data_IF_159980006925
#
_entry.id   IF_159980006925
#
_cell.length_a   1.000
_cell.length_b   1.000
_cell.length_c   1.000
_cell.angle_alpha   90.00
_cell.angle_beta   90.00
_cell.angle_gamma   90.00
#
_symmetry.space_group_name_H-M   'P 1'
#
loop_
_entity.id
_entity.type
_entity.pdbx_description
1 polymer ?
#
# COMPACT_ATOMS: atom_id res chain seq x y z
N UNK A 1 48.21 -12.49 4.31
CA UNK A 1 47.93 -12.07 3.39
C UNK A 1 46.43 -13.67 3.08
N UNK A 2 45.20 -13.24 3.63
CA UNK A 2 44.32 -14.82 3.30
C UNK A 2 43.41 -14.40 4.39
N UNK A 3 42.55 -12.91 4.21
CA UNK A 3 41.39 -12.93 4.66
C UNK A 3 40.13 -11.96 4.02
N UNK A 4 40.64 -11.55 2.62
CA UNK A 4 39.14 -10.48 2.28
C UNK A 4 38.84 -11.30 0.86
N UNK A 5 38.78 -12.80 0.50
CA UNK A 5 38.33 -12.97 -0.37
C UNK A 5 36.67 -14.12 -0.05
N UNK A 6 36.65 -14.24 1.38
CA UNK A 6 35.77 -15.06 1.74
C UNK A 6 33.82 -13.88 1.88
N UNK A 7 34.48 -12.73 2.30
CA UNK A 7 33.08 -11.78 2.01
C UNK A 7 32.64 -11.89 0.54
N UNK A 8 33.33 -11.79 -0.34
CA UNK A 8 33.07 -11.87 -1.77
C UNK A 8 31.55 -13.06 -1.94
N UNK A 9 32.22 -13.86 -2.21
CA UNK A 9 31.42 -14.72 -2.52
C UNK A 9 30.02 -15.52 -1.75
N UNK A 10 30.02 -14.14 -0.63
CA UNK A 10 28.80 -14.89 -0.31
C UNK A 10 27.35 -13.81 -0.59
N UNK A 11 28.08 -12.43 -1.04
CA UNK A 11 27.34 -11.84 -1.53
C UNK A 11 26.75 -11.96 -3.15
N UNK A 12 27.44 -12.71 -3.65
CA UNK A 12 27.09 -13.50 -5.02
C UNK A 12 25.94 -14.35 -5.15
N UNK A 13 25.73 -14.90 -4.27
CA UNK A 13 24.33 -16.28 -4.36
C UNK A 13 22.93 -15.64 -4.14
N UNK A 14 23.11 -14.17 -3.54
CA UNK A 14 22.21 -14.00 -3.31
C UNK A 14 20.93 -13.25 -4.32
N UNK A 15 21.41 -12.91 -5.10
CA UNK A 15 20.93 -11.76 -6.54
C UNK A 15 20.11 -12.39 -7.49
N UNK A 16 20.78 -13.99 -8.07
CA UNK A 16 20.14 -14.37 -9.21
C UNK A 16 20.09 -15.59 -8.81
N UNK A 17 19.32 -16.91 -8.09
CA UNK A 17 18.63 -17.87 -8.15
C UNK A 17 17.32 -18.17 -7.99
N UNK A 18 16.85 -17.70 -9.32
CA UNK A 18 15.23 -18.56 -9.68
C UNK A 18 15.75 -20.06 -10.48
N UNK A 19 17.35 -20.29 -10.09
CA UNK A 19 17.31 -21.63 -10.83
C UNK A 19 17.61 -23.16 -10.19
N UNK A 20 16.57 -23.61 -9.87
CA UNK A 20 16.62 -24.73 -9.70
C UNK A 20 17.57 -26.08 -9.45
N UNK A 21 18.05 -25.85 -8.17
CA UNK A 21 18.87 -27.18 -8.04
C UNK A 21 18.40 -27.53 -6.62
N UNK A 22 18.08 -28.78 -6.97
CA UNK A 22 17.53 -29.71 -5.82
C UNK A 22 18.63 -30.09 -4.79
N UNK A 23 18.72 -29.78 -3.88
CA UNK A 23 19.37 -30.60 -2.63
C UNK A 23 19.33 -29.80 -1.48
N UNK A 24 18.26 -29.34 -0.74
CA UNK A 24 18.54 -28.71 0.33
C UNK A 24 16.56 -28.88 0.67
N UNK A 25 15.82 -29.74 0.87
CA UNK A 25 14.85 -30.04 1.79
C UNK A 25 14.23 -28.80 2.90
N UNK A 26 15.26 -28.19 3.07
CA UNK A 26 14.81 -26.86 4.39
C UNK A 26 14.61 -25.50 4.01
N UNK A 27 15.08 -25.67 2.45
CA UNK A 27 14.87 -24.07 1.52
C UNK A 27 13.85 -24.42 0.62
N UNK A 28 13.07 -25.48 0.72
CA UNK A 28 12.00 -25.56 -0.55
C UNK A 28 11.08 -24.55 -0.80
N UNK A 29 10.72 -23.66 -1.61
CA UNK A 29 9.27 -22.69 -1.33
C UNK A 29 8.34 -23.56 -2.35
N UNK A 30 6.73 -23.06 -1.48
CA UNK A 30 5.62 -23.58 -1.67
C UNK A 30 4.99 -22.32 -3.30
N UNK A 31 4.87 -23.23 -4.01
CA UNK A 31 4.03 -22.30 -5.23
C UNK A 31 2.92 -22.24 -4.93
N UNK A 32 2.28 -21.87 -5.32
CA UNK A 32 0.78 -21.31 -5.20
C UNK A 32 -0.05 -20.18 -6.43
N UNK A 33 -1.02 -20.85 -7.11
CA UNK A 33 -1.92 -20.06 -8.26
C UNK A 33 -3.26 -20.26 -7.47
N UNK A 34 -3.86 -18.87 -7.76
CA UNK A 34 -5.06 -18.02 -7.18
C UNK A 34 -5.69 -17.76 -8.59
N UNK A 35 -7.13 -18.37 -8.20
CA UNK A 35 -7.99 -17.29 -8.89
C UNK A 35 -9.25 -16.87 -7.94
N UNK A 36 -9.78 -15.57 -8.09
CA UNK A 36 -11.08 -14.77 -7.30
C UNK A 36 -11.81 -14.24 -8.22
N UNK A 37 -13.02 -14.25 -7.24
CA UNK A 37 -14.38 -13.68 -8.09
C UNK A 37 -14.81 -12.84 -7.16
N UNK A 38 -14.45 -11.45 -6.92
CA UNK A 38 -14.86 -10.46 -6.28
C UNK A 38 -16.38 -9.84 -6.62
N UNK A 39 -17.51 -10.14 -6.84
CA UNK A 39 -18.57 -9.34 -6.97
C UNK A 39 -18.80 -8.39 -5.55
N UNK A 40 -19.29 -7.51 -6.52
CA UNK A 40 -19.24 -5.89 -5.66
C UNK A 40 -19.97 -4.70 -5.73
N UNK A 41 -20.28 -4.27 -4.53
CA UNK A 41 -21.59 -3.13 -4.74
C UNK A 41 -20.12 -1.83 -4.40
N UNK A 42 -20.34 -0.86 -5.20
CA UNK A 42 -20.01 0.71 -4.94
C UNK A 42 -20.48 1.55 -4.01
N UNK A 43 -19.57 2.15 -3.21
CA UNK A 43 -20.17 2.72 -2.05
C UNK A 43 -20.35 3.83 -2.24
N UNK A 44 -20.88 4.46 -2.21
CA UNK A 44 -21.56 6.21 -2.40
C UNK A 44 -20.89 7.10 -2.08
N UNK A 45 -19.53 7.14 -1.33
CA UNK A 45 -19.22 7.58 -0.99
C UNK A 45 -18.56 9.48 -1.29
N UNK A 46 -18.90 9.68 -2.25
CA UNK A 46 -18.99 11.09 -3.08
C UNK A 46 -20.12 11.52 -3.60
N UNK A 47 -20.66 12.62 -3.51
CA UNK A 47 -21.96 12.88 -3.79
C UNK A 47 -22.44 13.23 -5.41
N UNK A 48 -21.04 12.84 -6.24
CA UNK A 48 -21.23 12.29 -7.49
C UNK A 48 -21.57 10.80 -7.85
N UNK A 49 -21.66 9.93 -6.85
CA UNK A 49 -21.51 8.65 -6.77
C UNK A 49 -23.55 8.53 -6.13
N UNK A 50 -23.92 9.60 -5.91
CA UNK A 50 -25.65 9.91 -5.08
C UNK A 50 -26.18 10.12 -6.89
N UNK A 51 -27.24 9.55 -6.94
CA UNK A 51 -28.44 10.67 -7.32
C UNK A 51 -29.19 11.64 -6.66
N UNK A 52 -28.62 12.71 -7.59
CA UNK A 52 -29.47 13.75 -7.19
C UNK A 52 -30.76 14.38 -7.80
N UNK A 53 -31.33 13.58 -8.48
CA UNK A 53 -32.73 13.43 -9.12
C UNK A 53 -32.78 14.00 -10.37
N UNK A 54 -31.40 15.11 -10.88
CA UNK A 54 -31.46 16.01 -11.66
C UNK A 54 -30.59 15.26 -12.74
N UNK A 55 -30.13 14.25 -12.36
CA UNK A 55 -29.62 13.29 -13.62
C UNK A 55 -28.13 14.17 -14.03
N UNK A 56 -27.50 14.44 -12.97
CA UNK A 56 -25.89 14.96 -12.68
C UNK A 56 -25.03 14.05 -12.13
N UNK A 57 -25.68 13.10 -11.17
CA UNK A 57 -24.97 11.95 -10.88
C UNK A 57 -24.74 10.79 -11.74
N UNK A 58 -23.45 10.18 -11.74
CA UNK A 58 -23.45 8.80 -12.15
C UNK A 58 -23.56 7.61 -11.55
N UNK A 59 -24.44 6.90 -11.34
CA UNK A 59 -25.21 6.10 -10.36
C UNK A 59 -24.00 4.92 -10.59
N UNK A 60 -23.31 4.87 -9.50
CA UNK A 60 -23.00 3.24 -9.84
C UNK A 60 -23.28 2.39 -8.58
N UNK A 61 -23.12 1.26 -9.27
CA UNK A 61 -23.95 0.40 -7.85
C UNK A 61 -23.36 -0.72 -8.01
N UNK A 62 -22.73 -1.48 -8.92
CA UNK A 62 -22.63 -3.18 -9.38
C UNK A 62 -20.82 -2.92 -9.38
N UNK A 63 -20.39 -3.76 -9.53
CA UNK A 63 -18.84 -4.41 -9.77
C UNK A 63 -18.74 -5.98 -9.39
N UNK A 64 -17.74 -5.69 -10.36
CA UNK A 64 -17.41 -7.45 -10.21
C UNK A 64 -15.41 -7.56 -10.65
N UNK A 65 -14.70 -8.21 -9.81
CA UNK A 65 -13.44 -8.40 -10.84
C UNK A 65 -13.33 -9.93 -10.51
N UNK A 66 -12.31 -10.03 -11.53
CA UNK A 66 -11.38 -11.45 -11.74
C UNK A 66 -10.23 -11.31 -11.60
N UNK A 67 -9.28 -12.25 -10.54
CA UNK A 67 -8.43 -11.91 -10.28
C UNK A 67 -8.10 -13.42 -10.23
N UNK A 68 -6.10 -13.39 -11.07
CA UNK A 68 -5.27 -14.47 -11.04
C UNK A 68 -4.27 -13.59 -10.50
N UNK A 69 -3.78 -14.74 -9.18
CA UNK A 69 -2.51 -14.48 -8.72
C UNK A 69 -1.54 -15.89 -8.67
N UNK A 70 -0.15 -15.44 -8.74
CA UNK A 70 0.97 -16.42 -8.47
C UNK A 70 1.75 -15.87 -6.97
N UNK A 71 1.53 -17.06 -6.35
CA UNK A 71 2.49 -16.72 -5.11
C UNK A 71 3.57 -17.45 -4.48
N UNK A 72 4.21 -17.28 -3.00
CA UNK A 72 4.73 -18.38 -2.76
C UNK A 72 4.70 -18.41 -1.06
N UNK A 73 4.77 -19.52 -0.58
CA UNK A 73 5.06 -19.34 1.21
C UNK A 73 6.14 -20.44 1.20
N UNK A 74 6.57 -19.96 2.46
CA UNK A 74 7.97 -20.61 2.77
C UNK A 74 7.66 -21.71 3.13
N UNK A 75 8.74 -22.67 3.47
CA UNK A 75 8.69 -23.92 3.98
C UNK A 75 8.15 -24.08 5.73
N UNK A 76 7.06 -24.69 5.79
CA UNK A 76 6.67 -24.44 7.19
C UNK A 76 7.59 -25.09 7.81
N UNK A 77 8.69 -25.63 7.41
CA UNK A 77 9.74 -26.63 8.45
C UNK A 77 11.01 -26.41 8.66
N UNK A 78 10.94 -25.08 7.50
CA UNK A 78 12.64 -23.85 7.39
C UNK A 78 12.29 -23.11 8.92
N UNK A 79 13.17 -22.68 9.62
CA UNK A 79 13.05 -21.70 10.56
C UNK A 79 12.63 -20.44 10.21
N UNK A 80 12.44 -19.96 8.68
CA UNK A 80 12.13 -18.75 8.36
C UNK A 80 10.41 -19.10 7.74
N UNK A 81 10.23 -20.55 7.40
CA UNK A 81 8.50 -20.76 7.66
C UNK A 81 8.05 -20.67 8.82
N UNK A 82 9.13 -20.98 9.96
CA UNK A 82 8.06 -21.40 11.18
C UNK A 82 7.82 -20.18 12.10
N UNK A 83 8.86 -18.61 11.41
CA UNK A 83 8.61 -17.38 11.36
C UNK A 83 7.33 -16.89 11.44
N UNK A 84 7.03 -16.96 10.25
CA UNK A 84 5.67 -17.10 9.00
C UNK A 84 4.94 -17.60 8.79
N UNK A 85 4.31 -18.42 9.60
CA UNK A 85 3.66 -19.99 9.33
C UNK A 85 2.69 -19.14 8.68
N UNK A 86 2.00 -19.94 7.38
CA UNK A 86 0.83 -19.51 6.84
C UNK A 86 0.46 -18.56 6.34
N UNK A 87 2.10 -17.77 6.40
CA UNK A 87 1.84 -16.59 5.48
C UNK A 87 2.20 -16.94 4.07
N UNK A 88 1.69 -16.75 3.38
CA UNK A 88 1.65 -16.37 1.61
C UNK A 88 1.12 -15.14 0.94
N UNK A 89 2.64 -15.08 -0.16
CA UNK A 89 3.00 -13.64 -0.80
C UNK A 89 2.98 -14.04 -1.79
N UNK A 90 3.02 -13.07 -2.98
CA UNK A 90 2.82 -12.56 -4.50
C UNK A 90 2.22 -11.52 -5.02
N UNK A 91 2.17 -12.22 -6.10
CA UNK A 91 1.66 -10.97 -7.49
C UNK A 91 0.86 -11.24 -8.04
N UNK A 92 -0.64 -10.70 -8.21
CA UNK A 92 -1.59 -10.57 -9.02
C UNK A 92 -2.08 -10.00 -10.17
N UNK A 93 -2.96 -9.92 -10.72
CA UNK A 93 -3.10 -9.33 -11.53
C UNK A 93 -4.85 -9.42 -11.25
N UNK A 94 -5.61 -8.41 -12.01
CA UNK A 94 -7.30 -8.39 -12.11
C UNK A 94 -7.58 -7.49 -12.85
N UNK A 95 -8.63 -8.14 -13.46
CA UNK A 95 -9.67 -7.34 -14.64
C UNK A 95 -10.90 -7.22 -13.48
N UNK A 96 -11.45 -5.05 -13.49
CA UNK A 96 -12.61 -4.78 -12.87
C UNK A 96 -13.82 -4.19 -14.09
N UNK A 97 -14.52 -4.64 -13.79
CA UNK A 97 -15.93 -3.95 -14.13
C UNK A 97 -16.57 -3.54 -13.48
N UNK A 98 -17.23 -2.02 -13.71
CA UNK A 98 -18.25 -1.48 -13.00
C UNK A 98 -19.41 -1.24 -13.50
N UNK A 99 -19.80 -1.72 -14.16
CA UNK A 99 -21.17 -1.58 -15.16
C UNK A 99 -21.64 -0.46 -16.05
N UNK A 100 -20.58 0.23 -16.16
CA UNK A 100 -20.25 1.59 -16.95
C UNK A 100 -18.97 1.75 -17.56
N UNK A 101 -18.86 0.85 -18.90
CA UNK A 101 -17.72 1.04 -19.66
C UNK A 101 -17.17 2.34 -20.31
N UNK A 102 -18.25 3.34 -20.73
CA UNK A 102 -17.65 4.80 -21.78
C UNK A 102 -17.47 5.70 -20.55
N UNK A 103 -17.70 5.61 -19.05
CA UNK A 103 -17.43 6.90 -18.13
C UNK A 103 -16.59 6.39 -17.33
N UNK A 104 -16.50 4.77 -16.79
CA UNK A 104 -15.40 4.83 -16.12
C UNK A 104 -14.44 3.92 -16.27
N UNK A 105 -14.64 3.39 -17.57
CA UNK A 105 -13.85 2.22 -18.12
C UNK A 105 -13.88 1.29 -17.92
N UNK A 106 -13.28 -0.22 -17.87
CA UNK A 106 -12.65 -1.22 -17.39
C UNK A 106 -11.18 -1.81 -17.16
N UNK A 107 -10.82 -1.19 -15.93
CA UNK A 107 -9.62 -0.54 -15.60
C UNK A 107 -8.77 -2.58 -14.98
N UNK A 108 -7.88 -2.63 -15.56
CA UNK A 108 -6.78 -4.15 -15.13
C UNK A 108 -6.23 -3.32 -13.65
N UNK A 109 -5.73 -4.23 -12.82
CA UNK A 109 -4.58 -4.14 -11.77
C UNK A 109 -3.49 -4.67 -11.52
N UNK A 110 -2.86 -4.49 -11.63
CA UNK A 110 -1.34 -5.08 -11.34
C UNK A 110 -0.91 -4.90 -9.94
N UNK A 111 -1.04 -6.02 -8.88
CA UNK A 111 -0.43 -5.55 -7.68
C UNK A 111 0.50 -6.59 -6.89
N UNK A 112 1.09 -6.56 -6.19
CA UNK A 112 1.42 -7.08 -4.21
C UNK A 112 0.42 -7.51 -3.93
N UNK A 113 0.37 -9.11 -2.89
CA UNK A 113 -0.56 -9.42 -2.22
C UNK A 113 0.46 -10.31 -0.75
N UNK A 114 -0.40 -10.29 0.24
CA UNK A 114 -0.25 -11.02 1.25
C UNK A 114 -1.20 -11.56 2.26
N UNK A 115 -1.31 -13.03 2.05
CA UNK A 115 -2.15 -13.76 3.00
C UNK A 115 -1.89 -14.32 3.91
N UNK A 116 -2.37 -14.44 4.91
CA UNK A 116 -2.30 -14.57 6.68
C UNK A 116 -3.09 -15.33 7.35
N UNK A 117 -2.90 -16.20 7.89
CA UNK A 117 -4.09 -16.99 8.95
C UNK A 117 -4.15 -16.12 10.36
N UNK A 118 -5.13 -15.40 10.42
CA UNK A 118 -5.84 -14.85 11.72
C UNK A 118 -6.08 -16.06 12.87
N UNK A 119 -6.41 -17.27 12.07
CA UNK A 119 -7.23 -18.11 13.31
C UNK A 119 -7.35 -19.36 12.51
N UNK A 120 -6.62 -20.92 13.94
CA UNK A 120 -7.46 -21.68 12.64
C UNK A 120 -8.62 -22.40 13.69
N UNK A 121 -9.93 -22.38 12.79
CA UNK A 121 -11.06 -22.80 13.59
C UNK A 121 -11.43 -24.53 13.56
N UNK A 122 -11.01 -24.94 12.27
CA UNK A 122 -10.75 -26.40 12.69
C UNK A 122 -9.19 -26.96 11.75
N UNK A 123 -9.00 -28.47 11.73
CA UNK A 123 -8.04 -29.27 10.95
C UNK A 123 -8.11 -28.51 9.22
N UNK A 124 -8.93 -28.63 8.77
CA UNK A 124 -9.23 -27.99 7.28
C UNK A 124 -10.19 -26.77 7.05
N UNK A 125 -10.41 -26.24 8.27
CA UNK A 125 -10.60 -24.33 8.01
C UNK A 125 -10.38 -23.20 9.20
N UNK A 126 -9.71 -22.28 8.01
CA UNK A 126 -9.24 -21.23 8.86
C UNK A 126 -9.74 -20.02 8.98
N UNK A 127 -9.88 -18.93 9.29
CA UNK A 127 -10.07 -17.62 9.22
C UNK A 127 -8.75 -16.69 8.75
N UNK A 128 -8.62 -16.23 7.58
CA UNK A 128 -7.79 -15.47 6.84
C UNK A 128 -7.98 -14.01 6.25
N UNK A 129 -7.12 -13.25 6.51
CA UNK A 129 -6.88 -12.50 5.98
C UNK A 129 -5.85 -12.03 4.38
N UNK A 130 -6.09 -11.30 3.71
CA UNK A 130 -5.25 -10.61 2.51
C UNK A 130 -5.45 -9.22 2.13
N UNK A 131 -4.69 -8.25 2.38
CA UNK A 131 -4.32 -7.43 1.56
C UNK A 131 -3.30 -7.23 0.13
N UNK A 132 -4.11 -6.45 -0.54
CA UNK A 132 -3.63 -6.06 -2.07
C UNK A 132 -3.36 -4.61 -1.99
N UNK A 133 -1.87 -4.41 -2.47
CA UNK A 133 -1.75 -3.07 -2.82
C UNK A 133 -0.55 -3.07 -4.58
N UNK A 134 -1.15 -1.92 -5.75
CA UNK A 134 -0.54 -1.85 -6.40
C UNK A 134 -1.17 -0.49 -7.92
N UNK A 135 -0.85 -0.94 -8.96
CA UNK A 135 -1.96 0.30 -9.71
C UNK A 135 -2.88 -0.35 -10.57
N UNK A 136 -3.77 0.46 -10.72
CA UNK A 136 -4.52 -0.11 -12.15
C UNK A 136 -4.98 0.74 -13.12
N UNK A 137 -4.91 0.51 -14.45
CA UNK A 137 -4.73 1.41 -15.44
C UNK A 137 -5.67 0.87 -16.59
N UNK A 138 -6.31 1.48 -17.13
CA UNK A 138 -7.29 1.36 -18.40
C UNK A 138 -8.74 2.15 -17.96
N UNK A 139 -8.52 3.30 -17.54
CA UNK A 139 -9.31 4.07 -17.05
C UNK A 139 -10.08 5.21 -17.76
N UNK A 140 -11.53 5.70 -17.88
CA UNK A 140 -11.50 6.77 -18.67
C UNK A 140 -11.67 7.93 -17.42
N UNK A 141 -10.24 8.77 -17.57
CA UNK A 141 -10.57 9.77 -16.53
C UNK A 141 -11.34 10.76 -16.84
N UNK A 142 -11.69 11.89 -16.12
CA UNK A 142 -12.07 12.85 -16.12
C UNK A 142 -11.92 14.03 -17.65
N UNK A 143 -12.92 13.88 -18.58
CA UNK A 143 -12.22 15.22 -19.64
C UNK A 143 -13.54 16.16 -19.76
N UNK A 144 -13.00 17.49 -19.57
CA UNK A 144 -14.06 18.76 -19.46
C UNK A 144 -15.30 18.54 -20.98
N UNK A 145 -14.51 17.81 -21.61
CA UNK A 145 -14.97 18.01 -23.26
C UNK A 145 -15.92 15.99 -23.63
N UNK A 146 -15.23 15.15 -23.01
CA UNK A 146 -15.78 14.22 -23.33
C UNK A 146 -16.57 13.05 -22.53
N UNK A 147 -15.84 13.59 -21.17
CA UNK A 147 -16.33 13.01 -20.16
C UNK A 147 -16.58 13.40 -18.83
N UNK A 148 -17.11 14.71 -18.74
CA UNK A 148 -17.37 15.52 -17.56
C UNK A 148 -17.80 15.07 -16.80
N UNK A 149 -18.71 13.97 -16.62
CA UNK A 149 -19.41 13.73 -15.77
C UNK A 149 -18.94 13.31 -14.67
N UNK A 150 -17.66 12.46 -15.07
CA UNK A 150 -17.19 11.57 -14.39
C UNK A 150 -15.67 12.18 -13.04
N UNK A 151 -16.49 12.75 -12.39
CA UNK A 151 -16.01 13.07 -10.78
C UNK A 151 -14.89 12.62 -10.18
N UNK A 152 -14.59 11.15 -10.56
CA UNK A 152 -14.62 10.06 -9.47
C UNK A 152 -13.22 9.79 -9.63
N UNK A 153 -12.26 10.45 -11.00
CA UNK A 153 -11.06 9.34 -11.46
C UNK A 153 -10.72 10.64 -12.57
N UNK A 154 -9.58 11.38 -12.06
CA UNK A 154 -9.29 12.59 -13.01
C UNK A 154 -8.05 11.89 -13.74
N UNK A 155 -7.31 10.39 -13.65
CA UNK A 155 -6.23 10.24 -14.40
C UNK A 155 -6.06 8.24 -14.62
N UNK A 156 -5.44 8.39 -15.69
CA UNK A 156 -5.52 7.07 -16.70
C UNK A 156 -4.72 5.71 -15.26
N UNK A 157 -3.88 5.87 -15.09
CA UNK A 157 -3.27 5.82 -13.74
C UNK A 157 -3.81 5.79 -12.35
N UNK A 158 -4.56 4.81 -11.54
CA UNK A 158 -4.69 5.08 -9.87
C UNK A 158 -3.95 3.95 -9.27
N UNK A 159 -3.91 4.64 -8.00
CA UNK A 159 -4.09 2.95 -6.78
C UNK A 159 -5.12 2.71 -6.80
N UNK A 160 -4.42 0.92 -6.31
CA UNK A 160 -5.07 -0.55 -6.37
C UNK A 160 -4.66 -0.66 -4.79
N UNK A 161 -5.85 -0.56 -3.67
CA UNK A 161 -5.59 -0.97 -2.49
C UNK A 161 -6.94 -1.92 -2.36
N UNK A 162 -6.94 -3.25 -1.79
CA UNK A 162 -7.56 -4.03 -1.11
C UNK A 162 -7.38 -4.87 0.19
N UNK A 163 -8.40 -4.99 0.42
CA UNK A 163 -8.16 -5.49 2.15
C UNK A 163 -9.41 -6.65 2.32
N UNK A 164 -9.07 -7.76 2.52
CA UNK A 164 -10.03 -9.16 2.27
C UNK A 164 -10.06 -9.76 3.95
N UNK A 165 -11.05 -10.14 4.07
CA UNK A 165 -11.26 -11.47 5.26
C UNK A 165 -11.80 -12.57 5.24
N UNK A 166 -11.62 -13.86 5.03
CA UNK A 166 -12.31 -14.97 4.33
C UNK A 166 -11.77 -16.06 5.02
N UNK A 167 -13.12 -17.27 4.97
CA UNK A 167 -12.69 -18.62 5.21
C UNK A 167 -11.79 -19.47 4.44
N UNK A 168 -10.81 -19.77 4.61
CA UNK A 168 -10.08 -20.69 3.87
C UNK A 168 -10.33 -22.37 3.79
N UNK A 169 -10.91 -22.67 3.59
CA UNK A 169 -11.19 -24.51 3.61
C UNK A 169 -10.32 -25.09 2.47
N UNK A 170 -9.70 -26.19 3.47
CA UNK A 170 -8.54 -26.93 2.77
C UNK A 170 -9.68 -28.41 1.83
N UNK A 171 -9.95 -28.13 0.64
CA UNK A 171 -10.53 -29.07 0.27
C UNK A 171 -9.70 -30.11 -0.11
N UNK A 172 -8.24 -29.98 -0.48
CA UNK A 172 -7.53 -31.55 -0.47
C UNK A 172 -5.84 -31.23 0.06
N UNK A 173 -5.12 -31.34 0.02
CA UNK A 173 -3.58 -31.07 0.15
C UNK A 173 -3.16 -29.90 -1.38
N UNK A 174 -3.91 -30.29 -2.32
CA UNK A 174 -3.25 -29.17 -3.48
C UNK A 174 -4.50 -28.08 -3.70
N UNK A 175 -5.60 -28.07 -3.21
CA UNK A 175 -6.79 -26.62 -3.25
C UNK A 175 -7.29 -26.45 -2.45
N UNK A 176 -7.31 -25.49 -1.85
CA UNK A 176 -8.25 -24.52 -0.85
C UNK A 176 -9.57 -23.42 -1.69
N UNK A 177 -10.43 -23.70 -1.13
CA UNK A 177 -11.56 -22.77 -1.46
C UNK A 177 -11.29 -21.90 -0.36
N UNK A 178 -11.99 -20.50 -0.70
CA UNK A 178 -12.06 -18.98 -0.23
C UNK A 178 -12.98 -18.37 -0.36
N UNK A 179 -14.14 -18.58 1.09
CA UNK A 179 -15.06 -17.32 0.22
C UNK A 179 -14.73 -16.57 1.49
N UNK A 180 -15.59 -15.09 1.45
CA UNK A 180 -14.98 -14.38 2.12
C UNK A 180 -15.92 -12.39 1.79
N UNK A 181 -15.12 -11.92 2.73
CA UNK A 181 -15.76 -10.16 1.82
C UNK A 181 -14.33 -9.72 1.58
N UNK A 182 -14.18 -8.34 0.94
CA UNK A 182 -13.87 -7.76 0.21
C UNK A 182 -14.08 -6.14 0.23
N UNK A 183 -12.98 -5.23 0.76
CA UNK A 183 -12.70 -3.81 0.84
C UNK A 183 -11.80 -3.43 -0.41
N UNK A 184 -12.24 -2.67 -1.08
CA UNK A 184 -11.19 -2.03 -2.79
C UNK A 184 -11.36 -0.84 -2.47
N UNK A 185 -10.46 0.31 -3.13
CA UNK A 185 -9.80 1.47 -2.83
C UNK A 185 -9.16 2.01 -4.48
N UNK A 186 -9.89 2.81 -5.21
CA UNK A 186 -9.21 2.78 -6.10
C UNK A 186 -8.93 4.93 -6.08
N UNK A 187 -7.84 5.58 -6.20
CA UNK A 187 -7.49 7.17 -6.33
C UNK A 187 -6.17 7.01 -6.65
N UNK A 188 -5.97 8.61 -7.25
CA UNK A 188 -4.58 8.62 -7.80
C UNK A 188 -3.71 9.52 -6.44
N UNK A 189 -4.25 9.52 -5.56
CA UNK A 189 -3.62 10.55 -4.36
C UNK A 189 -3.50 12.02 -4.88
N UNK A 190 -4.06 12.39 -5.15
CA UNK A 190 -4.83 13.63 -6.01
C UNK A 190 -3.26 14.33 -6.57
N UNK A 191 -2.62 13.12 -7.65
CA UNK A 191 -1.90 13.63 -8.63
C UNK A 191 -2.46 14.52 -9.87
N UNK A 192 -3.79 13.77 -9.93
CA UNK A 192 -5.37 14.79 -10.85
C UNK A 192 -6.42 14.69 -10.37
N UNK A 193 -7.26 15.90 -10.30
CA UNK A 193 -8.33 16.25 -10.30
C UNK A 193 -9.35 16.36 -11.05
N UNK A 194 -10.70 15.37 -10.96
CA UNK A 194 -11.19 15.13 -9.81
C UNK A 194 -10.68 14.15 -9.42
N UNK A 195 -10.83 13.59 -8.18
CA UNK A 195 -10.30 12.68 -7.43
C UNK A 195 -11.38 12.15 -5.80
N UNK A 196 -12.33 12.19 -6.54
CA UNK A 196 -13.41 11.69 -5.31
C UNK A 196 -13.01 10.08 -5.20
N UNK A 197 -12.58 9.42 -5.36
CA UNK A 197 -12.11 8.03 -5.62
C UNK A 197 -13.04 7.03 -5.90
N UNK A 198 -12.74 5.59 -5.68
CA UNK A 198 -14.19 4.66 -6.27
C UNK A 198 -13.76 3.35 -4.86
N UNK A 199 -14.74 3.40 -4.10
CA UNK A 199 -14.78 2.46 -3.43
C UNK A 199 -15.65 1.62 -3.42
N UNK A 200 -15.23 0.41 -3.15
CA UNK A 200 -16.16 -1.30 -2.82
C UNK A 200 -15.95 -2.06 -2.08
N UNK A 201 -17.18 -2.71 -1.77
CA UNK A 201 -17.42 -3.89 -0.77
C UNK A 201 -17.89 -4.92 -1.30
N UNK A 202 -17.46 -5.92 -1.01
CA UNK A 202 -17.84 -7.11 -2.04
C UNK A 202 -17.75 -8.38 -1.21
N UNK A 203 -18.14 -9.19 -1.90
CA UNK A 203 -17.82 -11.09 -2.13
C UNK A 203 -16.71 -11.73 -2.26
N UNK A 204 -16.15 -12.54 -2.14
CA UNK A 204 -14.75 -13.04 -2.23
C UNK A 204 -15.59 -14.70 -2.49
N UNK A 205 -15.14 -15.65 -3.16
CA UNK A 205 -15.02 -16.90 -3.95
C UNK A 205 -13.64 -16.93 -4.36
N UNK A 206 -13.04 -17.52 -4.47
CA UNK A 206 -11.57 -18.42 -4.76
C UNK A 206 -11.43 -19.36 -5.02
N UNK A 207 -10.52 -19.84 -5.32
CA UNK A 207 -9.59 -21.29 -5.33
C UNK A 207 -7.76 -20.97 -5.47
N UNK A 208 -7.46 -21.21 -4.60
CA UNK A 208 -6.21 -21.91 -4.68
C UNK A 208 -5.32 -22.60 -4.36
N UNK A 209 -4.50 -23.04 -5.71
CA UNK A 209 -3.74 -24.67 -6.08
C UNK A 209 -2.17 -24.76 -5.73
N UNK A 210 -2.00 -25.17 -4.86
CA UNK A 210 -0.88 -25.65 -4.73
C UNK A 210 0.38 -26.44 -4.98
N UNK A 211 0.89 -26.27 -6.20
CA UNK A 211 1.67 -26.75 -7.19
C UNK A 211 2.88 -27.99 -6.45
N UNK A 212 3.23 -27.20 -5.50
CA UNK A 212 4.11 -28.42 -4.64
C UNK A 212 3.84 -28.45 -2.83
N UNK A 213 2.85 -29.03 -2.42
CA UNK A 213 2.85 -29.11 -1.34
C UNK A 213 3.35 -29.71 -0.62
N UNK A 214 3.95 -29.42 0.38
CA UNK A 214 4.80 -30.12 2.16
C UNK A 214 4.30 -30.65 2.98
N UNK A 215 4.22 -31.36 3.06
CA UNK A 215 3.71 -32.16 4.36
C UNK A 215 4.14 -31.28 5.44
N UNK A 216 3.59 -30.34 6.46
CA UNK A 216 4.22 -30.09 7.61
C UNK A 216 4.37 -31.57 8.46
N UNK A 217 5.23 -32.01 8.50
CA UNK A 217 6.15 -32.53 9.67
C UNK A 217 5.16 -32.82 10.65
N UNK A 218 4.52 -33.88 11.16
CA UNK A 218 3.39 -33.69 12.38
C UNK A 218 4.69 -33.90 13.67
N UNK A 219 6.17 -33.31 13.73
CA UNK A 219 6.37 -32.91 15.12
C UNK A 219 5.29 -32.18 15.95
N UNK A 220 4.53 -32.86 16.72
CA UNK A 220 4.06 -31.98 17.68
C UNK A 220 4.73 -30.93 18.05
N UNK A 221 4.29 -29.54 17.55
CA UNK A 221 4.70 -28.15 18.37
C UNK A 221 4.23 -28.30 19.50
N UNK A 222 4.73 -28.69 20.41
CA UNK A 222 4.96 -28.60 21.49
C UNK A 222 5.22 -26.90 21.30
N UNK A 223 4.11 -26.48 21.39
CA UNK A 223 3.58 -24.80 22.26
C UNK A 223 4.80 -24.09 21.57
N UNK A 224 4.54 -23.53 20.15
CA UNK A 224 5.75 -22.46 19.64
C UNK A 224 6.37 -22.35 20.37
N UNK A 225 7.25 -22.93 19.89
CA UNK A 225 9.05 -22.59 20.78
C UNK A 225 8.74 -21.49 20.64
N UNK A 226 8.09 -20.33 20.93
CA UNK A 226 9.14 -19.01 20.66
C UNK A 226 10.46 -18.85 20.98
N UNK A 227 10.99 -18.84 19.50
CA UNK A 227 12.44 -18.79 19.71
C UNK A 227 12.89 -17.86 21.03
N UNK A 228 13.52 -18.44 21.60
CA UNK A 228 13.29 -18.12 23.27
C UNK A 228 13.13 -16.97 23.01
N UNK A 229 12.18 -15.91 23.91
CA UNK A 229 12.34 -15.14 24.62
C UNK A 229 13.51 -14.60 24.46
N UNK A 230 14.28 -14.96 25.23
CA UNK A 230 15.77 -14.60 26.07
C UNK A 230 16.87 -14.25 24.80
N UNK A 231 16.50 -14.88 23.57
CA UNK A 231 17.57 -14.27 22.56
C UNK A 231 16.88 -12.60 22.28
N UNK A 232 15.66 -12.53 22.59
CA UNK A 232 15.47 -11.01 22.59
C UNK A 232 15.95 -10.02 23.69
N UNK A 233 15.35 -10.87 24.72
CA UNK A 233 16.52 -10.23 26.13
C UNK A 233 17.64 -10.26 26.34
N UNK A 234 18.42 -10.46 25.72
CA UNK A 234 20.04 -10.81 25.75
C UNK A 234 20.68 -9.48 24.57
N UNK A 235 20.13 -9.24 23.53
CA UNK A 235 20.15 -8.27 22.65
C UNK A 235 20.12 -6.91 23.43
N UNK A 236 21.04 -5.98 23.60
CA UNK A 236 21.24 -4.33 24.20
C UNK A 236 20.17 -3.93 23.43
N UNK A 237 19.53 -2.80 24.30
CA UNK A 237 19.02 -1.85 23.23
C UNK A 237 19.13 -1.56 22.36
N UNK A 238 20.57 -0.56 21.81
CA UNK A 238 20.93 -0.07 20.69
C UNK A 238 20.87 -1.63 19.39
N UNK A 239 20.94 -2.66 19.63
CA UNK A 239 20.94 -3.80 18.76
C UNK A 239 19.46 -4.00 18.00
N UNK A 240 18.50 -3.28 19.21
CA UNK A 240 17.18 -3.67 18.33
C UNK A 240 16.72 -2.22 17.93
N UNK A 241 18.21 -1.12 17.30
CA UNK A 241 17.35 0.12 16.92
C UNK A 241 17.90 0.23 15.42
N UNK A 242 16.69 0.14 14.21
CA UNK A 242 17.32 0.17 13.48
C UNK A 242 17.13 1.94 12.75
N UNK A 243 17.50 2.22 11.66
CA UNK A 243 17.48 3.52 11.24
C UNK A 243 17.47 3.39 9.82
N UNK A 244 16.08 3.99 9.81
CA UNK A 244 15.65 4.39 7.66
C UNK A 244 15.54 5.82 7.87
N UNK A 245 16.45 5.67 6.39
CA UNK A 245 16.05 7.08 5.79
C UNK A 245 15.61 6.57 4.43
N UNK A 246 14.58 7.57 3.96
CA UNK A 246 13.74 7.58 3.09
C UNK A 246 13.74 8.71 2.74
N UNK A 247 13.72 8.55 1.38
CA UNK A 247 13.47 9.56 -0.12
C UNK A 247 12.47 9.53 -0.71
N UNK A 248 11.91 10.51 -0.68
CA UNK A 248 10.42 10.50 -1.99
C UNK A 248 10.39 11.42 -2.56
N UNK A 249 9.20 11.62 -3.79
CA UNK A 249 8.97 12.29 -4.44
C UNK A 249 7.69 12.12 -4.50
N UNK A 250 7.06 12.95 -5.19
CA UNK A 250 5.47 13.20 -6.25
C UNK A 250 5.12 14.07 -6.64
N UNK A 251 4.08 14.50 -7.62
CA UNK A 251 3.35 15.35 -7.77
C UNK A 251 1.86 15.34 -7.61
N UNK A 252 1.42 16.64 -7.48
CA UNK A 252 -0.48 16.76 -7.24
C UNK A 252 -0.60 17.72 -7.81
N UNK A 253 -2.31 17.86 -7.91
CA UNK A 253 -2.76 19.02 -8.55
C UNK A 253 -2.88 19.46 -7.14
N UNK A 254 -3.77 20.54 -7.45
CA UNK A 254 -4.45 21.82 -6.51
C UNK A 254 -5.31 22.03 -7.07
N UNK A 255 -6.52 22.33 -6.51
CA UNK A 255 -7.96 23.28 -6.81
C UNK A 255 -7.72 23.93 -5.63
N UNK A 256 -8.54 25.38 -5.49
CA UNK A 256 -9.29 25.90 -4.71
C UNK A 256 -11.17 25.99 -4.83
N UNK A 257 -11.52 26.23 -3.86
CA UNK A 257 -12.80 26.35 -4.29
C UNK A 257 -13.14 28.06 -4.01
N UNK A 258 -13.58 28.76 -4.74
CA UNK A 258 -14.14 29.77 -5.64
C UNK A 258 -15.65 30.26 -5.34
N UNK A 259 -16.59 30.45 -3.51
CA UNK A 259 -17.62 30.05 -3.74
C UNK A 259 -17.95 28.67 -3.52
N UNK A 260 -19.17 28.23 -4.51
CA UNK A 260 -19.50 27.04 -4.63
C UNK A 260 -18.44 26.57 -5.80
N UNK A 261 -17.69 27.65 -6.66
CA UNK A 261 -17.41 26.71 -7.69
C UNK A 261 -15.82 26.20 -7.39
N UNK A 262 -15.12 24.96 -7.82
CA UNK A 262 -13.79 24.14 -7.81
C UNK A 262 -13.26 24.64 -9.12
N UNK A 263 -12.23 25.29 -9.07
CA UNK A 263 -11.09 26.04 -9.87
C UNK A 263 -9.76 24.72 -9.51
N UNK A 264 -9.47 24.57 -10.50
CA UNK A 264 -7.93 23.91 -10.59
C UNK A 264 -6.72 24.33 -11.14
N UNK A 265 -6.17 24.81 -10.31
CA UNK A 265 -4.61 25.57 -11.07
C UNK A 265 -3.99 24.98 -12.50
N UNK A 266 -3.64 25.22 -13.10
CA UNK A 266 -2.81 24.63 -14.44
C UNK A 266 -1.52 24.20 -14.04
N UNK A 267 -1.89 23.02 -14.27
CA UNK A 267 -0.46 21.97 -14.22
C UNK A 267 -0.25 21.21 -13.17
N UNK A 268 1.13 20.94 -12.70
CA UNK A 268 0.90 20.29 -11.80
C UNK A 268 2.34 20.17 -10.74
N UNK A 269 2.31 20.06 -9.41
CA UNK A 269 3.41 20.51 -8.45
C UNK A 269 4.40 19.69 -8.12
N UNK A 270 5.45 19.91 -7.87
CA UNK A 270 6.05 19.17 -7.20
C UNK A 270 6.42 18.51 -5.73
N UNK A 271 6.18 17.74 -5.09
CA UNK A 271 6.44 17.36 -3.84
C UNK A 271 7.92 16.84 -3.44
N UNK A 272 8.74 17.31 -2.52
CA UNK A 272 10.23 16.35 -2.63
C UNK A 272 10.23 16.08 -0.93
N UNK A 273 10.45 14.95 -0.26
CA UNK A 273 10.41 15.07 1.12
C UNK A 273 11.59 13.93 1.51
N UNK A 274 11.68 14.09 3.03
CA UNK A 274 12.49 12.96 3.54
C UNK A 274 11.94 11.97 5.00
N UNK A 275 12.28 11.40 4.81
CA UNK A 275 11.80 10.52 6.70
C UNK A 275 12.54 10.17 7.15
N UNK A 276 13.70 10.17 8.35
CA UNK A 276 14.52 9.49 9.35
C UNK A 276 14.15 8.87 10.77
N UNK A 277 14.14 7.98 10.79
CA UNK A 277 13.07 6.74 11.43
C UNK A 277 14.05 5.81 12.32
N UNK A 278 14.66 6.66 13.45
CA UNK A 278 15.04 6.00 14.44
C UNK A 278 13.95 4.69 14.68
N UNK A 279 13.99 3.12 14.69
CA UNK A 279 12.66 2.29 14.60
C UNK A 279 13.42 1.46 15.67
N UNK A 280 12.90 1.40 16.79
CA UNK A 280 12.79 0.34 18.08
C UNK A 280 11.83 -1.49 17.76
N UNK A 281 12.62 -2.49 17.69
CA UNK A 281 11.93 -3.79 17.25
C UNK A 281 11.90 -4.07 18.76
N UNK A 282 10.40 -3.99 19.00
CA UNK A 282 10.13 -4.66 19.79
C UNK A 282 9.71 -6.29 20.07
N UNK A 283 9.55 -6.70 18.68
CA UNK A 283 8.83 -8.27 18.33
C UNK A 283 9.62 -8.12 16.89
N UNK A 284 9.68 -9.98 16.34
CA UNK A 284 10.00 -9.93 14.81
C UNK A 284 8.84 -9.25 13.72
N UNK A 285 7.93 -8.75 14.52
CA UNK A 285 6.04 -8.38 14.07
C UNK A 285 6.12 -6.95 14.01
N UNK A 286 6.69 -6.43 14.88
CA UNK A 286 6.29 -5.03 15.49
C UNK A 286 7.92 -4.00 15.89
N UNK A 287 7.45 -2.72 15.35
CA UNK A 287 8.95 -1.31 15.49
C UNK A 287 7.86 -0.69 15.87
N UNK A 288 8.25 0.32 16.72
CA UNK A 288 8.12 1.30 16.65
C UNK A 288 8.96 2.62 17.17
N UNK A 289 8.73 3.46 16.61
CA UNK A 289 9.53 4.74 16.77
C UNK A 289 9.11 6.22 16.54
N UNK A 290 9.84 7.42 16.08
CA UNK A 290 9.53 8.40 15.54
C UNK A 290 10.28 8.78 14.37
N UNK A 291 9.93 10.12 13.70
CA UNK A 291 10.20 10.09 12.94
C UNK A 291 10.90 11.58 12.51
N UNK A 292 11.72 12.45 12.36
CA UNK A 292 12.08 13.36 11.59
C UNK A 292 11.51 13.48 9.90
N UNK A 293 10.40 14.49 10.23
CA UNK A 293 9.98 14.47 8.58
C UNK A 293 10.21 15.38 8.04
N UNK A 294 10.49 15.92 6.69
CA UNK A 294 10.83 16.70 5.92
C UNK A 294 10.43 16.71 4.43
N UNK A 295 9.40 18.13 3.92
CA UNK A 295 8.50 18.03 2.76
C UNK A 295 9.03 19.73 2.51
N UNK A 296 9.40 19.79 1.10
CA UNK A 296 9.19 20.63 0.16
C UNK A 296 7.72 20.37 -0.94
N UNK A 297 6.59 21.37 -0.41
CA UNK A 297 5.63 21.25 -1.65
C UNK A 297 5.44 22.36 -2.06
N UNK A 298 5.57 22.39 -3.38
CA UNK A 298 5.30 23.60 -4.61
C UNK A 298 4.32 23.83 -4.71
N UNK A 299 3.08 23.47 -4.15
CA UNK A 299 1.63 24.11 -3.79
C UNK A 299 1.16 24.53 -3.33
N UNK A 300 2.18 24.20 -1.65
CA UNK A 300 1.71 24.76 -0.32
C UNK A 300 1.51 26.02 0.15
N UNK A 301 0.24 26.45 0.33
CA UNK A 301 -0.04 27.90 0.36
C UNK A 301 -0.11 29.03 -0.82
N UNK A 302 -0.28 28.31 -1.98
CA UNK A 302 -0.30 29.27 -2.76
C UNK A 302 -1.60 30.15 -2.92
N UNK A 303 -1.69 31.56 -3.37
CA UNK A 303 -2.97 32.20 -3.32
C UNK A 303 -3.11 33.07 -4.46
N UNK A 304 -4.36 33.31 -5.06
CA UNK A 304 -4.97 33.78 -5.80
C UNK A 304 -5.52 35.42 -5.45
N UNK A 305 -5.40 36.36 -6.42
CA UNK A 305 -5.64 37.50 -5.91
C UNK A 305 -7.35 37.34 -5.81
N UNK A 306 -8.38 37.87 -4.78
CA UNK A 306 -9.22 37.70 -4.05
C UNK A 306 -10.80 38.20 -5.40
N UNK A 307 -10.13 38.72 -6.40
CA UNK A 307 -11.38 39.07 -7.49
C UNK A 307 -11.23 38.49 -8.82
N UNK A 308 -11.40 37.19 -8.60
CA UNK A 308 -11.44 36.72 -10.58
C UNK A 308 -12.76 37.15 -11.18
N UNK A 309 -13.15 37.96 -12.18
CA UNK A 309 -13.57 38.37 -13.21
C UNK A 309 -14.26 37.46 -13.78
N UNK A 310 -15.59 37.45 -14.12
CA UNK A 310 -16.53 36.05 -14.77
C UNK A 310 -15.47 36.04 -16.16
N UNK A 311 -14.76 34.88 -16.26
CA UNK A 311 -14.41 35.15 -17.92
C UNK A 311 -12.73 35.22 -17.79
N UNK A 312 -12.36 35.59 -16.57
CA UNK A 312 -10.95 35.61 -16.47
C UNK A 312 -10.27 34.50 -15.81
N UNK A 313 -8.97 34.36 -15.99
CA UNK A 313 -8.36 33.12 -15.41
C UNK A 313 -7.61 33.34 -14.24
N UNK A 314 -7.53 32.88 -12.99
CA UNK A 314 -7.27 33.15 -11.85
C UNK A 314 -5.46 33.56 -11.87
N UNK A 315 -4.99 34.48 -11.46
CA UNK A 315 -3.40 34.35 -11.98
C UNK A 315 -3.30 34.08 -10.16
N UNK A 316 -2.09 33.35 -10.10
CA UNK A 316 -1.47 32.66 -9.05
C UNK A 316 -0.70 33.26 -8.30
N UNK A 317 0.03 33.40 -7.38
CA UNK A 317 0.99 33.62 -6.44
C UNK A 317 1.62 32.60 -5.24
N UNK A 318 3.38 32.61 -5.54
CA UNK A 318 4.03 31.54 -4.89
C UNK A 318 4.28 32.44 -3.65
N UNK A 319 3.97 31.78 -2.31
CA UNK A 319 4.37 32.43 -1.30
C UNK A 319 5.90 32.14 -1.07
N UNK A 320 6.42 32.77 -0.34
CA UNK A 320 8.12 32.88 0.08
C UNK A 320 8.96 31.38 0.37
N UNK A 321 9.58 30.79 -0.42
CA UNK A 321 9.81 29.00 -0.20
C UNK A 321 9.93 28.61 1.37
N UNK A 322 10.43 29.65 2.63
CA UNK A 322 9.71 29.17 3.82
C UNK A 322 8.39 28.67 4.17
N UNK A 323 7.43 29.10 3.64
CA UNK A 323 5.99 28.70 3.57
C UNK A 323 5.99 27.40 2.84
N UNK A 324 6.40 26.86 2.07
CA UNK A 324 6.92 25.45 1.12
C UNK A 324 7.12 24.57 1.46
N UNK A 325 7.77 24.49 3.16
CA UNK A 325 8.55 23.91 3.47
C UNK A 325 8.39 23.32 4.89
N UNK A 326 7.69 22.28 5.11
CA UNK A 326 7.29 21.44 6.24
C UNK A 326 8.41 20.91 6.87
N UNK A 327 8.68 21.17 8.28
CA UNK A 327 9.45 20.20 9.36
C UNK A 327 9.10 19.36 10.07
N UNK A 328 8.48 18.26 10.57
CA UNK A 328 7.43 18.00 11.62
C UNK A 328 8.65 16.81 12.30
N UNK A 329 7.63 16.40 13.01
CA UNK A 329 8.35 14.88 14.10
C UNK A 329 6.88 13.99 13.69
N UNK A 330 6.78 13.01 13.84
CA UNK A 330 5.96 11.91 13.79
C UNK A 330 6.57 10.91 14.88
N UNK A 331 4.85 10.14 15.39
CA UNK A 331 5.25 8.57 15.76
C UNK A 331 4.80 7.37 15.29
N UNK A 332 6.10 6.66 14.94
CA UNK A 332 5.72 5.66 13.86
C UNK A 332 5.72 3.94 14.41
N UNK A 333 4.45 3.80 13.94
CA UNK A 333 4.02 2.50 14.22
C UNK A 333 4.99 0.96 12.74
N UNK A 334 5.67 0.31 12.74
CA UNK A 334 5.92 -0.58 11.72
C UNK A 334 5.51 -1.65 12.08
N UNK A 335 4.76 -2.77 11.06
CA UNK A 335 4.16 -3.61 11.01
C UNK A 335 5.24 -4.50 10.12
N UNK A 336 6.28 -5.42 10.45
CA UNK A 336 7.41 -6.39 9.68
C UNK A 336 6.57 -7.98 9.01
N UNK A 337 6.89 -8.10 7.72
CA UNK A 337 6.39 -9.27 6.97
C UNK A 337 7.75 -9.84 6.05
N UNK A 338 7.81 -10.71 6.18
CA UNK A 338 9.07 -11.68 5.21
C UNK A 338 9.59 -10.35 3.99
N UNK A 339 8.49 -9.97 3.41
CA UNK A 339 9.25 -8.81 1.99
C UNK A 339 8.71 -7.39 1.76
N UNK A 340 7.80 -7.38 3.09
CA UNK A 340 6.49 -5.96 2.83
C UNK A 340 6.59 -5.53 5.11
N UNK A 341 6.83 -4.40 4.84
CA UNK A 341 6.70 -3.59 5.84
C UNK A 341 5.09 -2.42 5.58
N UNK A 342 4.42 -2.58 6.65
CA UNK A 342 3.26 -1.45 6.62
C UNK A 342 3.53 -0.40 7.69
N UNK A 343 3.99 0.97 6.89
CA UNK A 343 4.42 1.54 8.76
C UNK A 343 3.20 3.02 8.24
N UNK A 344 2.69 2.97 9.38
CA UNK A 344 2.41 3.86 9.83
C UNK A 344 2.54 5.44 11.16
N UNK A 345 2.22 6.65 10.49
CA UNK A 345 2.44 7.63 11.07
C UNK A 345 1.99 8.76 11.66
N UNK A 346 1.80 9.27 12.41
CA UNK A 346 0.71 10.56 13.12
C UNK A 346 1.72 11.60 13.44
N UNK A 347 2.37 12.40 12.58
CA UNK A 347 2.95 13.71 13.07
C UNK A 347 2.26 14.57 13.32
N UNK A 348 3.47 16.21 13.45
CA UNK A 348 3.00 17.31 13.61
C UNK A 348 3.99 18.27 12.69
N UNK A 349 3.76 19.33 12.15
CA UNK A 349 4.90 20.29 11.45
C UNK A 349 5.04 21.01 12.80
N UNK A 350 6.75 21.28 12.97
CA UNK A 350 6.88 22.15 14.15
C UNK A 350 7.75 23.55 13.23
N UNK A 351 8.26 23.42 12.22
CA UNK A 351 9.45 24.01 11.32
C UNK A 351 7.93 25.79 11.37
N UNK A 352 7.59 25.45 10.12
CA UNK A 352 6.31 26.32 9.34
C UNK A 352 4.72 25.27 9.88
N UNK A 353 4.10 26.51 10.60
CA UNK A 353 2.47 25.11 11.25
C UNK A 353 1.72 26.53 10.74
N UNK A 354 1.02 26.75 9.44
CA UNK A 354 0.37 27.78 9.44
C UNK A 354 -0.49 27.20 7.35
N UNK A 355 -1.22 27.88 7.34
CA UNK A 355 -1.99 27.52 5.55
C UNK A 355 -2.23 25.89 5.80
N UNK A 356 -1.63 25.85 4.77
CA UNK A 356 -1.89 24.62 3.88
C UNK A 356 -1.02 23.28 5.07
N UNK A 357 0.32 23.63 5.64
CA UNK A 357 1.20 22.88 6.51
C UNK A 357 0.48 23.11 7.92
N UNK A 358 -0.59 23.81 8.56
CA UNK A 358 -0.86 23.68 10.21
C UNK A 358 -1.69 22.37 10.22
N UNK A 359 -1.02 22.17 11.49
CA UNK A 359 -2.15 20.63 12.17
C UNK A 359 -1.49 19.50 11.77
N UNK A 360 -2.48 18.32 12.05
CA UNK A 360 -1.77 16.97 12.14
C UNK A 360 -1.76 16.30 10.71
N UNK A 361 -0.39 15.60 10.58
CA UNK A 361 -0.67 14.85 9.20
C UNK A 361 -0.27 13.47 9.85
N UNK A 362 -1.17 12.58 8.77
CA UNK A 362 -0.93 10.97 9.09
C UNK A 362 -0.23 10.30 7.58
N UNK A 363 0.79 9.82 8.11
CA UNK A 363 1.19 8.50 6.76
C UNK A 363 1.11 7.39 6.98
N UNK A 364 0.60 6.50 5.80
CA UNK A 364 0.53 5.42 5.56
C UNK A 364 1.38 4.59 4.61
N UNK A 365 2.34 3.99 4.77
CA UNK A 365 2.91 3.52 3.62
C UNK A 365 3.37 1.87 3.58
N UNK A 366 3.75 1.18 2.28
CA UNK A 366 4.17 -0.02 2.31
C UNK A 366 5.84 0.10 1.93
N UNK A 367 6.60 -0.78 2.56
CA UNK A 367 8.09 -0.92 2.26
C UNK A 367 8.23 -1.87 1.30
N UNK A 368 8.58 -1.85 0.46
CA UNK A 368 9.02 -3.37 0.38
C UNK A 368 10.45 -3.37 0.08
N UNK A 369 10.82 -4.75 0.76
CA UNK A 369 12.36 -4.88 0.68
C UNK A 369 12.95 -5.38 -1.04
N UNK A 370 13.95 -5.10 -1.28
CA UNK A 370 14.78 -5.44 -2.53
C UNK A 370 15.95 -5.99 -1.75
N UNK A 371 16.63 -5.19 -1.04
CA UNK A 371 17.72 -6.10 -0.31
C UNK A 371 17.20 -6.45 0.84
N UNK A 372 18.51 -6.66 1.71
CA UNK A 372 18.48 -6.47 2.97
C UNK A 372 18.19 -5.45 3.66
N UNK A 373 18.82 -3.89 3.20
CA UNK A 373 19.23 -2.81 3.90
C UNK A 373 18.01 -1.83 2.91
N UNK A 374 17.99 -2.40 1.56
CA UNK A 374 17.21 -1.27 0.43
C UNK A 374 16.17 -1.78 0.58
N UNK A 375 14.83 -1.34 0.48
CA UNK A 375 13.52 -0.77 0.23
C UNK A 375 12.60 -0.22 -0.75
N UNK A 376 11.61 -0.09 -1.23
CA UNK A 376 11.27 0.64 -2.10
C UNK A 376 10.23 1.08 -0.88
N UNK A 377 9.78 2.41 -1.18
CA UNK A 377 8.77 3.31 -0.01
C UNK A 377 7.65 3.77 -1.36
N UNK A 378 6.22 3.18 -1.10
CA UNK A 378 5.15 3.56 -1.44
C UNK A 378 4.30 3.75 -0.29
N UNK A 379 4.09 5.42 0.01
CA UNK A 379 3.38 5.71 1.08
C UNK A 379 1.79 7.17 0.37
N UNK A 380 1.61 7.37 1.66
CA UNK A 380 0.80 8.43 1.22
C UNK A 380 0.04 9.54 2.58
N UNK A 381 0.39 10.30 2.56
CA UNK A 381 0.25 11.40 3.45
C UNK A 381 -1.35 11.72 3.91
N UNK A 382 -1.94 11.96 4.80
CA UNK A 382 -3.23 12.73 4.89
C UNK A 382 -3.00 13.94 5.66
N UNK A 383 -3.99 14.76 5.86
CA UNK A 383 -4.12 15.90 6.55
C UNK A 383 -5.14 15.49 7.26
N UNK A 384 -5.24 16.09 8.77
CA UNK A 384 -6.17 15.93 9.58
C UNK A 384 -7.18 14.67 9.41
N UNK A 385 -6.62 13.03 9.00
CA UNK A 385 -7.88 12.11 9.04
C UNK A 385 -8.02 12.05 7.81
N UNK A 386 -8.52 12.87 7.13
CA UNK A 386 -9.39 12.98 5.92
C UNK A 386 -9.16 13.37 4.86
N UNK A 387 -8.09 14.71 4.52
CA UNK A 387 -7.85 15.16 3.91
C UNK A 387 -6.58 14.81 3.18
N UNK A 388 -6.95 14.15 1.59
CA UNK A 388 -6.00 13.57 0.89
C UNK A 388 -4.94 14.98 0.79
N UNK A 389 -3.41 14.59 0.88
CA UNK A 389 -2.77 15.29 1.01
C UNK A 389 -1.46 15.26 -0.65
N UNK A 390 -1.05 13.85 -0.14
CA UNK A 390 0.62 13.60 -1.77
C UNK A 390 0.77 12.15 -1.11
N UNK A 391 1.10 11.45 -2.64
CA UNK A 391 1.62 10.90 -2.23
C UNK A 391 3.10 10.55 -2.32
N UNK A 392 3.98 9.58 -1.81
CA UNK A 392 5.13 9.46 -1.36
C UNK A 392 5.79 8.23 -1.85
N UNK A 393 6.49 8.30 -3.30
CA UNK A 393 7.44 7.17 -3.91
C UNK A 393 8.20 7.60 -3.68
N UNK A 394 9.31 6.65 -3.26
CA UNK A 394 10.71 6.66 -3.29
C UNK A 394 11.26 5.58 -2.65
N UNK A 395 12.45 5.29 -2.53
CA UNK A 395 13.12 4.61 -2.01
C UNK A 395 14.20 4.67 -0.46
N UNK A 396 14.18 3.53 0.24
CA UNK A 396 14.46 4.20 1.48
C UNK A 396 15.83 3.14 1.69
N UNK A 397 16.76 3.04 2.69
CA UNK A 397 17.70 2.30 3.26
C UNK A 397 17.79 2.57 5.25
N UNK A 398 17.99 0.88 5.33
CA UNK A 398 17.94 0.56 6.69
C UNK A 398 19.52 0.52 6.81
N UNK A 399 19.88 1.26 7.75
CA UNK A 399 21.06 0.57 9.29
C UNK A 399 20.68 -0.29 10.09
N UNK A 400 21.81 -0.45 10.49
CA UNK A 400 21.39 -2.04 11.69
C UNK A 400 20.27 -2.43 11.75
N UNK A 401 20.29 -3.53 10.77
CA UNK A 401 19.03 -4.83 10.60
C UNK A 401 19.56 -5.47 11.23
#
# INVERSE_FOLDING_TARGET
QSRSSAASDVYKRQIWTCTVKAQDDDKSIIHKIGFDVRPSYVAPTSKFLKDDGYGNGLTLRKAASFHLKYGFQLNPNSKEGQLYPHTYQGIGVSYNTFGNRQEVGNPWAAYVFQSSRIAKISSRLSFDYEWNFGASFGWHPYDDNNNYRNKIIGSKINAYINLGFFLNAKLSRYCNLLVGADLTHYSNGNTHLPNAGLNTIGGRIGLVYTLNPIEESHHEIGTARSLPANQLYLSSFWQRVSYDVILYGATRAKGVMLGDEAHIFPGQFGILGFNLNPMYKFNRFLKAGISLDGQYDESANIYSDEIIQVGEEPRFYRPPLHEQIGIGLSARGEFTMPFFSINIGVGHNLFYNKGDLKGLYQILALKVSVTRNLFLHVGYQLHKFHNPNNLMLGVGYRFHN
#
